data_IF_677874842051
#
_entry.id   IF_677874842051
#
_cell.length_a   1.000
_cell.length_b   1.000
_cell.length_c   1.000
_cell.angle_alpha   90.00
_cell.angle_beta   90.00
_cell.angle_gamma   90.00
#
_symmetry.space_group_name_H-M   'P 1'
#
loop_
_entity.id
_entity.type
_entity.pdbx_description
1 polymer ?
#
# COMPACT_ATOMS: atom_id res chain seq x y z
N UNK A 1 -16.37 -11.20 2.36
CA UNK A 1 -15.53 -11.10 0.66
C UNK A 1 -14.73 -11.76 0.88
N UNK A 2 -14.24 -12.66 -0.41
CA UNK A 2 -13.27 -13.19 -0.99
C UNK A 2 -12.03 -12.20 -1.10
N UNK A 3 -10.99 -12.92 -0.79
CA UNK A 3 -9.72 -12.27 -0.61
C UNK A 3 -9.50 -12.31 -2.60
N UNK A 4 -9.04 -10.57 -2.62
CA UNK A 4 -9.20 -10.58 -4.39
C UNK A 4 -7.28 -11.33 -4.78
N UNK A 5 -7.43 -11.92 -5.27
CA UNK A 5 -6.14 -13.00 -5.59
C UNK A 5 -5.65 -12.18 -7.36
N UNK A 6 -4.32 -11.62 -6.96
CA UNK A 6 -4.08 -11.38 -7.82
C UNK A 6 -2.60 -12.46 -8.27
N UNK A 7 -3.51 -13.16 -9.48
CA UNK A 7 -2.59 -14.46 -10.58
C UNK A 7 -3.18 -14.00 -11.78
N UNK A 8 -2.66 -14.75 -12.48
CA UNK A 8 -3.01 -14.91 -14.24
C UNK A 8 -4.43 -15.52 -14.23
N UNK A 9 -4.94 -16.53 -13.05
CA UNK A 9 -6.05 -17.09 -13.67
C UNK A 9 -7.08 -15.97 -12.97
N UNK A 10 -7.39 -15.40 -11.77
CA UNK A 10 -8.06 -14.14 -11.51
C UNK A 10 -7.99 -12.67 -12.51
N UNK A 11 -7.32 -12.63 -12.89
CA UNK A 11 -7.12 -11.51 -14.12
C UNK A 11 -8.07 -10.80 -14.38
N UNK A 12 -8.82 -11.43 -14.91
CA UNK A 12 -10.48 -10.89 -15.12
C UNK A 12 -10.88 -10.08 -14.23
N UNK A 13 -11.28 -10.92 -12.72
CA UNK A 13 -11.83 -10.65 -11.71
C UNK A 13 -11.22 -9.49 -11.25
N UNK A 14 -10.08 -8.94 -10.95
CA UNK A 14 -9.16 -7.93 -10.88
C UNK A 14 -9.68 -6.30 -11.32
N UNK A 15 -9.80 -6.99 -13.18
CA UNK A 15 -10.13 -6.22 -13.83
C UNK A 15 -11.66 -5.69 -13.24
N UNK A 16 -12.18 -6.64 -12.95
CA UNK A 16 -13.88 -6.12 -13.06
C UNK A 16 -13.81 -5.18 -11.57
N UNK A 17 -13.61 -5.95 -10.83
CA UNK A 17 -13.27 -5.15 -9.31
C UNK A 17 -12.81 -3.56 -9.27
N UNK A 18 -11.56 -3.58 -9.98
CA UNK A 18 -11.00 -2.18 -10.15
C UNK A 18 -12.36 -1.54 -11.16
N UNK A 19 -12.48 -1.62 -12.24
CA UNK A 19 -13.74 -1.26 -13.06
C UNK A 19 -14.64 -0.81 -12.08
N UNK A 20 -15.53 -1.63 -11.10
CA UNK A 20 -16.74 -1.37 -10.47
C UNK A 20 -16.38 -0.56 -9.11
N UNK A 21 -15.18 -0.38 -9.11
CA UNK A 21 -14.50 0.35 -7.86
C UNK A 21 -14.33 1.91 -8.46
N UNK A 22 -13.70 2.24 -9.45
CA UNK A 22 -13.66 2.73 -10.40
C UNK A 22 -14.62 3.87 -10.66
N UNK A 23 -15.50 3.03 -11.16
CA UNK A 23 -17.11 3.80 -11.52
C UNK A 23 -18.00 4.39 -10.26
N UNK A 24 -17.66 3.19 -9.24
CA UNK A 24 -18.14 3.69 -8.16
C UNK A 24 -17.40 4.69 -7.29
N UNK A 25 -16.51 5.05 -7.04
CA UNK A 25 -16.04 6.15 -6.68
C UNK A 25 -15.81 7.41 -7.62
N UNK A 26 -16.03 7.38 -8.95
CA UNK A 26 -16.11 8.28 -9.68
C UNK A 26 -18.17 8.90 -9.54
N UNK A 27 -19.02 8.27 -9.19
CA UNK A 27 -19.99 8.23 -9.68
C UNK A 27 -20.25 8.98 -7.79
N UNK A 28 -19.37 8.91 -6.99
CA UNK A 28 -19.26 9.27 -5.82
C UNK A 28 -18.30 10.14 -5.33
N UNK A 29 -17.45 11.02 -6.44
CA UNK A 29 -16.69 11.96 -5.99
C UNK A 29 -16.48 12.85 -5.23
N UNK A 30 -17.96 13.77 -5.80
CA UNK A 30 -18.12 14.69 -4.90
C UNK A 30 -18.56 14.59 -3.52
N UNK A 31 -18.74 13.27 -3.60
CA UNK A 31 -18.88 12.75 -1.68
C UNK A 31 -17.51 12.60 -1.03
N UNK A 32 -16.48 12.12 -1.86
CA UNK A 32 -15.49 11.57 -1.64
C UNK A 32 -14.51 12.62 -1.53
N UNK A 33 -14.70 13.46 -2.24
CA UNK A 33 -13.26 14.90 -2.09
C UNK A 33 -13.83 16.03 -1.69
N UNK A 34 -15.44 15.69 -0.99
CA UNK A 34 -15.82 16.51 0.09
C UNK A 34 -14.84 16.65 1.80
N UNK A 35 -13.78 17.78 1.12
CA UNK A 35 -12.76 18.23 3.18
C UNK A 35 -13.30 18.35 3.66
N UNK A 36 -14.33 18.13 4.98
CA UNK A 36 -14.54 18.96 5.84
C UNK A 36 -14.15 20.16 6.57
N UNK A 37 -13.13 20.27 6.24
CA UNK A 37 -12.36 22.04 6.36
C UNK A 37 -12.91 23.11 5.78
N UNK A 38 -13.68 22.21 4.23
CA UNK A 38 -14.65 23.51 2.91
C UNK A 38 -15.64 23.26 3.41
N UNK A 39 -16.60 22.92 4.46
CA UNK A 39 -17.57 22.20 4.72
C UNK A 39 -18.61 23.93 3.70
N UNK A 40 -18.23 24.69 4.93
CA UNK A 40 -19.06 25.97 4.75
C UNK A 40 -18.67 26.76 3.32
N UNK A 41 -17.04 26.20 2.87
CA UNK A 41 -16.46 27.16 1.82
C UNK A 41 -17.55 26.73 0.94
N UNK A 42 -17.60 25.30 0.21
CA UNK A 42 -17.81 24.63 -0.45
C UNK A 42 -19.47 24.12 -0.59
N UNK A 43 -20.30 25.10 0.87
CA UNK A 43 -21.94 24.51 0.77
C UNK A 43 -22.06 23.05 0.77
N UNK A 44 -21.21 21.85 1.10
CA UNK A 44 -21.26 20.88 0.59
C UNK A 44 -22.09 19.99 1.10
N UNK A 45 -23.36 20.03 1.91
CA UNK A 45 -24.61 20.26 2.23
C UNK A 45 -24.94 20.17 1.26
N UNK A 46 -25.27 21.44 0.47
CA UNK A 46 -26.34 21.25 -0.82
C UNK A 46 -25.34 20.76 -2.13
N UNK A 47 -24.42 20.01 -1.65
CA UNK A 47 -24.39 19.11 -3.37
C UNK A 47 -24.47 17.97 -2.83
N UNK A 48 -25.37 17.68 -1.74
CA UNK A 48 -26.02 16.02 -1.14
C UNK A 48 -27.73 16.26 -2.25
N UNK A 49 -28.04 14.96 -2.80
CA UNK A 49 -28.87 14.90 -3.68
C UNK A 49 -30.20 15.37 -2.37
N UNK A 50 -31.20 16.23 -2.97
CA UNK A 50 -32.60 16.61 -2.11
C UNK A 50 -32.77 15.77 -1.54
N UNK A 51 -33.29 14.57 -1.41
CA UNK A 51 -33.88 13.52 -0.90
C UNK A 51 -33.27 12.80 0.00
N UNK A 52 -31.80 12.92 -0.27
CA UNK A 52 -30.91 12.43 0.61
C UNK A 52 -31.11 13.33 1.83
N UNK A 53 -31.17 14.97 1.42
CA UNK A 53 -30.72 16.25 2.49
C UNK A 53 -32.02 16.26 3.44
N UNK A 54 -33.15 15.64 3.03
CA UNK A 54 -34.76 15.56 3.64
C UNK A 54 -34.40 14.43 4.65
N UNK A 55 -33.97 13.39 4.26
CA UNK A 55 -33.55 12.08 5.11
C UNK A 55 -32.54 12.24 6.21
N UNK A 56 -30.92 12.76 6.14
CA UNK A 56 -30.21 13.27 6.89
C UNK A 56 -30.12 14.30 7.25
N UNK A 57 -31.15 15.50 7.23
CA UNK A 57 -31.90 16.28 8.55
C UNK A 57 -32.63 16.29 9.47
N UNK A 58 -33.39 14.76 9.59
CA UNK A 58 -34.25 14.50 10.29
C UNK A 58 -34.20 13.37 11.34
N UNK A 59 -32.87 12.76 10.30
CA UNK A 59 -32.15 11.35 10.91
C UNK A 59 -31.51 11.55 12.42
N UNK A 60 -31.78 10.75 13.57
CA UNK A 60 -31.28 11.06 14.87
C UNK A 60 -29.98 10.71 14.43
N UNK A 61 -28.71 10.70 15.40
CA UNK A 61 -27.14 10.40 15.18
C UNK A 61 -26.96 8.85 15.68
N UNK A 62 -27.96 8.05 16.26
CA UNK A 62 -27.59 6.72 16.37
C UNK A 62 -28.54 6.28 15.41
N UNK A 63 -29.19 6.58 14.86
CA UNK A 63 -29.75 6.19 13.30
C UNK A 63 -28.56 5.41 12.28
N UNK A 64 -28.24 6.84 12.50
CA UNK A 64 -27.30 7.34 11.06
C UNK A 64 -26.34 6.10 11.43
N UNK A 65 -25.50 6.21 12.68
CA UNK A 65 -24.56 5.50 13.13
C UNK A 65 -24.83 4.02 13.16
N UNK A 66 -25.92 3.66 13.35
CA UNK A 66 -26.76 2.38 12.77
C UNK A 66 -26.40 1.93 11.08
N UNK A 67 -26.94 2.68 10.65
CA UNK A 67 -26.50 2.60 9.08
C UNK A 67 -25.37 2.29 8.87
N UNK A 68 -24.81 3.16 9.04
CA UNK A 68 -23.35 3.32 8.63
C UNK A 68 -22.37 1.67 8.86
N UNK A 69 -22.69 1.34 10.15
CA UNK A 69 -21.83 0.08 10.81
C UNK A 69 -22.98 -1.44 10.15
N UNK A 70 -23.92 -1.09 10.11
CA UNK A 70 -25.01 -2.74 9.01
C UNK A 70 -25.15 -2.23 8.02
N UNK A 71 -25.04 -0.66 7.49
CA UNK A 71 -25.59 -1.03 5.78
C UNK A 71 -27.58 -0.58 5.50
N UNK A 72 -27.40 -1.23 6.93
CA UNK A 72 -29.61 -1.35 6.59
C UNK A 72 -29.97 -0.01 7.55
N UNK A 73 -30.73 0.41 7.07
CA UNK A 73 -31.50 1.20 7.65
C UNK A 73 -32.08 1.82 8.87
N UNK A 74 -32.73 1.96 10.15
CA UNK A 74 -33.42 1.55 11.01
C UNK A 74 -34.70 1.89 10.67
N UNK A 75 -35.91 1.09 10.76
CA UNK A 75 -36.75 0.85 10.17
C UNK A 75 -38.12 1.90 11.22
N UNK A 76 -38.68 2.91 10.41
CA UNK A 76 -40.10 2.90 11.24
C UNK A 76 -40.14 4.85 11.35
N UNK A 77 -39.75 5.42 10.85
CA UNK A 77 -39.85 6.97 10.83
C UNK A 77 -39.88 7.25 9.58
N UNK A 78 -38.63 7.29 8.38
CA UNK A 78 -38.85 8.12 7.16
C UNK A 78 -38.26 6.90 6.33
N UNK A 79 -38.94 7.10 4.79
CA UNK A 79 -38.98 6.52 3.57
C UNK A 79 -37.20 7.01 3.29
N UNK A 80 -36.33 5.94 3.55
CA UNK A 80 -34.80 6.35 2.84
C UNK A 80 -34.53 6.10 1.63
N UNK A 81 -34.14 7.04 0.73
CA UNK A 81 -34.29 7.30 -0.54
C UNK A 81 -33.13 6.18 -1.01
N UNK A 82 -33.52 5.12 -2.21
CA UNK A 82 -33.20 4.08 -2.43
C UNK A 82 -31.25 4.24 -2.74
N UNK A 83 -31.15 5.09 -2.97
CA UNK A 83 -29.56 5.46 -3.65
C UNK A 83 -28.84 5.86 -2.17
N UNK A 84 -29.04 6.52 -1.08
CA UNK A 84 -28.52 6.61 -0.29
C UNK A 84 -28.63 4.98 0.66
N UNK A 85 -29.77 4.17 0.73
CA UNK A 85 -29.50 2.96 1.28
C UNK A 85 -28.73 2.04 0.49
N UNK A 86 -28.28 1.90 -0.55
CA UNK A 86 -27.39 1.08 -1.20
C UNK A 86 -25.75 1.75 -1.56
N UNK A 87 -25.78 2.87 -1.29
CA UNK A 87 -24.53 3.02 -0.78
C UNK A 87 -23.46 2.89 0.13
N UNK A 88 -24.03 2.37 1.79
CA UNK A 88 -22.80 2.14 2.57
C UNK A 88 -23.06 0.47 2.06
N UNK A 89 -23.82 -0.39 1.79
CA UNK A 89 -23.41 -1.73 1.50
C UNK A 89 -22.37 -1.97 0.75
N UNK A 90 -22.82 -0.85 -0.63
CA UNK A 90 -21.88 -0.81 -2.27
C UNK A 90 -20.54 -1.01 -1.80
N UNK A 91 -20.51 0.05 -1.05
CA UNK A 91 -19.25 0.88 -0.22
C UNK A 91 -18.14 -0.53 0.91
N UNK A 92 -19.34 -1.03 1.37
CA UNK A 92 -18.94 -2.11 1.97
C UNK A 92 -18.39 -3.53 1.07
N UNK A 93 -19.39 -3.66 0.35
CA UNK A 93 -18.61 -4.90 -1.00
C UNK A 93 -17.26 -4.77 -1.76
N UNK A 94 -17.40 -3.49 -2.19
CA UNK A 94 -15.70 -2.71 -2.41
C UNK A 94 -14.38 -2.27 -2.10
N UNK A 95 -15.07 -1.78 -0.53
CA UNK A 95 -14.03 -2.29 0.27
C UNK A 95 -12.92 -3.27 0.47
N UNK A 96 -11.65 -3.02 0.27
CA UNK A 96 -10.64 -4.94 0.68
C UNK A 96 -11.16 -4.67 2.28
N UNK A 97 -10.83 -5.77 2.89
CA UNK A 97 -11.06 -6.54 4.35
C UNK A 97 -9.39 -5.38 5.01
N UNK A 98 -10.16 -4.71 6.07
CA UNK A 98 -9.49 -4.02 6.65
C UNK A 98 -8.71 -4.78 7.99
N UNK A 99 -8.54 -5.86 7.76
CA UNK A 99 -7.92 -6.78 9.02
C UNK A 99 -6.55 -6.97 8.90
N UNK A 100 -5.96 -6.56 10.13
CA UNK A 100 -4.56 -6.77 10.32
C UNK A 100 -4.00 -8.30 10.12
N UNK A 101 -3.46 -8.14 9.52
CA UNK A 101 -2.86 -9.78 9.01
C UNK A 101 -1.69 -9.96 10.30
N UNK A 102 -1.71 -10.82 11.04
CA UNK A 102 -1.59 -11.59 12.63
C UNK A 102 0.31 -11.90 12.53
N UNK A 103 0.62 -12.61 11.17
CA UNK A 103 1.48 -13.22 10.56
C UNK A 103 1.73 -13.67 9.05
N UNK A 104 2.77 -13.10 8.67
CA UNK A 104 3.15 -13.49 7.31
C UNK A 104 2.88 -14.81 6.83
N UNK A 105 2.43 -15.96 7.55
CA UNK A 105 2.04 -17.38 7.12
C UNK A 105 0.13 -17.47 6.82
N UNK A 106 -0.18 -16.10 7.53
CA UNK A 106 -1.74 -15.84 7.19
C UNK A 106 -2.17 -15.39 5.95
N UNK A 107 -0.74 -14.65 5.31
CA UNK A 107 -1.08 -14.35 3.54
C UNK A 107 -1.28 -15.32 2.35
N UNK A 108 -2.59 -15.69 2.35
CA UNK A 108 -2.72 -16.93 1.00
C UNK A 108 -1.85 -17.39 -0.21
N UNK A 109 -1.07 -16.28 -0.26
CA UNK A 109 -0.12 -16.10 -1.50
C UNK A 109 1.07 -16.59 -0.70
N UNK A 110 1.27 -16.51 0.24
CA UNK A 110 2.64 -17.49 0.85
C UNK A 110 2.84 -18.64 1.83
N UNK A 111 1.28 -18.86 2.20
CA UNK A 111 0.73 -20.38 2.28
C UNK A 111 2.13 -21.40 1.66
N UNK A 112 3.35 -22.13 1.97
CA UNK A 112 3.26 -23.27 1.20
C UNK A 112 2.28 -24.57 0.90
N UNK A 113 2.37 -24.83 -0.26
CA UNK A 113 1.73 -25.89 -0.45
C UNK A 113 2.71 -27.16 -0.87
N UNK A 114 3.77 -27.48 0.16
CA UNK A 114 4.47 -28.39 -0.24
C UNK A 114 5.97 -28.30 0.49
N UNK A 115 5.66 -28.09 1.74
CA UNK A 115 7.30 -27.99 2.51
C UNK A 115 7.68 -28.08 3.93
N UNK A 116 7.92 -28.90 4.46
CA UNK A 116 8.26 -29.30 5.60
C UNK A 116 9.11 -28.21 6.48
N UNK A 117 9.51 -27.28 6.11
CA UNK A 117 10.86 -26.12 6.26
C UNK A 117 9.70 -24.98 7.32
N UNK A 118 8.70 -24.73 7.43
CA UNK A 118 8.01 -23.55 7.78
C UNK A 118 7.48 -23.48 9.65
N UNK A 119 8.84 -23.51 10.28
CA UNK A 119 8.34 -23.96 11.82
C UNK A 119 8.30 -21.83 12.08
N UNK A 120 7.46 -21.31 11.97
CA UNK A 120 6.98 -20.06 12.43
C UNK A 120 7.45 -18.80 11.86
N UNK A 121 6.62 -18.10 10.99
CA UNK A 121 7.21 -17.41 10.15
C UNK A 121 6.44 -16.32 11.20
N UNK A 122 7.50 -15.56 11.61
CA UNK A 122 6.43 -14.35 12.46
C UNK A 122 7.24 -13.04 12.05
N UNK A 123 6.49 -11.53 12.45
CA UNK A 123 6.45 -10.50 11.37
C UNK A 123 7.95 -10.23 12.36
N UNK A 124 8.98 -9.44 12.11
CA UNK A 124 10.01 -8.73 12.73
C UNK A 124 9.49 -8.62 14.07
N UNK A 125 9.98 -8.85 15.06
CA UNK A 125 10.20 -7.57 16.54
C UNK A 125 10.35 -6.49 16.12
N UNK A 126 9.28 -5.62 16.42
CA UNK A 126 9.20 -4.08 16.39
C UNK A 126 9.37 -3.74 18.18
N UNK A 127 10.37 -2.88 18.03
CA UNK A 127 11.22 -2.64 19.85
C UNK A 127 10.62 -1.03 19.41
N UNK A 128 9.75 -0.42 20.81
CA UNK A 128 10.23 0.62 20.73
C UNK A 128 11.33 1.96 21.04
N UNK A 129 12.03 1.04 21.35
CA UNK A 129 13.56 1.40 21.30
C UNK A 129 14.27 1.64 20.50
N UNK A 130 13.49 1.15 19.69
CA UNK A 130 13.72 1.01 18.17
C UNK A 130 14.18 -0.06 17.32
N UNK A 131 13.75 -0.27 16.12
CA UNK A 131 13.83 -1.73 15.48
C UNK A 131 15.24 -2.20 15.40
N UNK A 132 15.86 -3.77 15.73
CA UNK A 132 16.96 -4.56 15.65
C UNK A 132 17.28 -4.51 13.79
N UNK A 133 15.85 -4.92 13.26
CA UNK A 133 16.04 -5.09 12.21
C UNK A 133 16.82 -4.13 11.23
N UNK A 134 16.41 -2.88 10.87
CA UNK A 134 16.96 -1.87 10.43
C UNK A 134 18.15 -1.01 10.78
N UNK A 135 19.15 -1.19 9.95
CA UNK A 135 20.59 -0.60 10.14
C UNK A 135 20.23 0.84 10.37
N UNK A 136 20.96 1.42 11.42
CA UNK A 136 21.05 3.39 11.58
C UNK A 136 20.72 3.79 10.04
N UNK A 137 21.43 4.07 8.80
CA UNK A 137 20.87 4.62 7.80
C UNK A 137 19.84 4.65 6.91
N UNK A 138 18.61 3.41 7.51
CA UNK A 138 17.59 2.83 7.23
C UNK A 138 16.58 3.41 7.57
N UNK A 139 16.74 4.21 8.91
CA UNK A 139 15.75 4.77 9.81
C UNK A 139 15.93 6.41 9.78
N UNK A 140 16.77 6.46 9.22
CA UNK A 140 17.20 8.39 9.50
C UNK A 140 15.82 9.09 8.69
N UNK A 141 15.20 10.13 9.19
CA UNK A 141 14.04 10.63 8.41
C UNK A 141 12.82 9.77 8.41
N UNK A 142 12.48 8.63 9.17
CA UNK A 142 11.17 7.90 8.88
C UNK A 142 10.58 7.93 10.06
N UNK A 143 9.36 8.42 10.54
CA UNK A 143 8.59 7.85 11.76
C UNK A 143 8.99 6.35 11.77
N UNK A 144 8.36 5.83 13.66
CA UNK A 144 8.17 4.59 13.77
C UNK A 144 6.97 3.86 12.86
N UNK A 145 6.13 4.64 12.68
CA UNK A 145 4.51 4.10 12.25
C UNK A 145 4.93 3.53 10.82
N UNK A 146 6.16 4.61 10.44
CA UNK A 146 6.69 4.01 8.54
C UNK A 146 7.70 3.37 8.64
N UNK A 147 8.56 3.03 9.59
CA UNK A 147 9.52 2.26 10.02
C UNK A 147 9.02 0.55 10.14
N UNK A 148 7.96 0.70 10.58
CA UNK A 148 6.70 -0.44 10.75
C UNK A 148 6.48 -0.83 9.83
N UNK A 149 5.79 -0.20 8.71
CA UNK A 149 5.20 -0.52 7.51
C UNK A 149 6.24 -0.86 6.50
N UNK A 150 7.30 -0.31 6.49
CA UNK A 150 8.68 -0.63 5.53
C UNK A 150 9.13 -1.93 6.03
N UNK A 151 9.23 -2.35 7.21
CA UNK A 151 9.96 -3.87 7.62
C UNK A 151 8.68 -4.80 7.03
N UNK A 152 7.81 -4.59 7.16
CA UNK A 152 6.95 -5.54 7.05
C UNK A 152 6.51 -5.69 5.31
N UNK A 153 6.57 -4.92 4.78
CA UNK A 153 6.18 -4.05 3.58
C UNK A 153 7.51 -5.34 2.44
N UNK A 154 8.34 -4.99 3.37
CA UNK A 154 10.06 -5.43 2.55
C UNK A 154 9.63 -7.26 3.05
N UNK A 155 9.46 -7.45 3.98
CA UNK A 155 9.68 -9.38 4.18
C UNK A 155 8.58 -9.73 3.02
N UNK A 156 7.11 -9.01 3.06
CA UNK A 156 6.02 -9.57 2.02
C UNK A 156 6.79 -9.70 0.21
N UNK A 157 7.23 -8.77 0.19
CA UNK A 157 8.13 -8.63 -1.29
C UNK A 157 9.37 -9.49 -1.38
N UNK A 158 9.68 -9.69 -0.49
CA UNK A 158 11.06 -10.63 -0.26
C UNK A 158 10.50 -12.21 -0.27
N UNK A 159 9.36 -12.81 0.35
CA UNK A 159 9.14 -13.83 0.79
C UNK A 159 8.00 -13.87 -0.77
N UNK A 160 7.56 -13.20 -1.39
CA UNK A 160 6.91 -13.02 -2.81
C UNK A 160 7.96 -13.43 -4.03
N UNK A 161 9.26 -12.78 -3.80
CA UNK A 161 11.00 -12.81 -4.82
C UNK A 161 10.88 -14.16 -4.98
N UNK A 162 10.94 -14.42 -3.62
CA UNK A 162 11.55 -15.91 -3.50
C UNK A 162 10.31 -16.99 -4.22
N UNK A 163 9.26 -16.66 -3.78
CA UNK A 163 8.11 -17.61 -4.41
C UNK A 163 8.20 -17.79 -5.89
N UNK A 164 8.24 -16.53 -6.02
CA UNK A 164 7.92 -16.20 -7.82
C UNK A 164 9.09 -16.31 -8.36
N UNK A 165 10.44 -16.90 -8.14
CA UNK A 165 11.74 -16.37 -8.39
C UNK A 165 11.83 -15.45 -9.27
N UNK A 166 11.29 -14.76 -8.60
CA UNK A 166 11.72 -13.06 -9.45
C UNK A 166 12.70 -12.17 -8.46
N UNK A 167 13.56 -11.44 -9.07
CA UNK A 167 14.72 -10.60 -8.46
C UNK A 167 14.52 -9.26 -8.92
N UNK A 168 13.61 -8.16 -9.43
CA UNK A 168 13.54 -7.37 -9.98
C UNK A 168 12.05 -7.01 -9.47
N UNK A 169 11.98 -5.34 -8.56
CA UNK A 169 11.03 -4.95 -8.24
C UNK A 169 10.72 -3.60 -8.83
N UNK A 170 9.47 -3.03 -9.40
CA UNK A 170 9.08 -1.48 -9.42
C UNK A 170 8.33 -1.28 -8.02
N UNK A 171 8.71 -0.09 -7.54
CA UNK A 171 8.08 0.48 -6.69
C UNK A 171 7.46 2.07 -7.45
N UNK A 172 5.75 1.90 -7.39
CA UNK A 172 5.43 2.99 -7.66
C UNK A 172 5.00 3.86 -6.91
N UNK A 173 5.44 5.21 -6.75
CA UNK A 173 5.17 6.28 -5.93
C UNK A 173 6.02 6.23 -4.59
N UNK A 174 7.29 5.68 -5.12
CA UNK A 174 8.51 5.45 -4.02
C UNK A 174 8.95 6.60 -3.31
N UNK A 175 8.06 8.09 -3.65
CA UNK A 175 8.68 9.01 -2.83
C UNK A 175 10.33 9.29 -2.59
N UNK A 176 10.57 9.39 -1.27
CA UNK A 176 12.37 9.00 -0.78
C UNK A 176 12.73 7.88 -0.68
N UNK A 177 12.15 6.84 -1.39
CA UNK A 177 12.46 5.18 -1.92
C UNK A 177 12.94 5.11 -0.48
N UNK A 178 12.45 5.05 0.97
CA UNK A 178 12.85 4.06 1.79
C UNK A 178 12.60 2.70 1.69
N UNK A 179 11.55 1.96 0.94
CA UNK A 179 11.40 0.98 0.89
C UNK A 179 12.37 -0.11 -0.13
N UNK A 180 12.19 1.08 -1.33
CA UNK A 180 13.29 0.97 -2.37
C UNK A 180 14.68 0.38 -1.56
N UNK A 181 15.44 1.15 -1.22
CA UNK A 181 16.47 0.90 -0.34
C UNK A 181 16.65 -0.26 0.49
N UNK A 182 15.88 -0.30 1.35
CA UNK A 182 15.76 -1.49 1.79
C UNK A 182 15.57 -2.90 0.91
N UNK A 183 14.72 -3.06 0.22
CA UNK A 183 14.76 -4.01 -0.93
C UNK A 183 15.85 -4.35 -1.24
N UNK A 184 16.84 -3.11 -1.78
CA UNK A 184 17.86 -3.25 -2.73
C UNK A 184 19.65 -3.59 -1.88
N UNK A 185 19.42 -3.00 -0.97
CA UNK A 185 21.16 -3.08 0.06
C UNK A 185 20.58 -4.54 1.22
N UNK A 186 19.70 -4.19 1.62
CA UNK A 186 19.18 -5.52 2.72
C UNK A 186 18.70 -7.04 1.93
N UNK A 187 17.68 -6.52 1.05
CA UNK A 187 17.06 -8.23 0.76
C UNK A 187 17.76 -8.27 -0.57
N UNK A 188 18.38 -7.38 -1.36
CA UNK A 188 19.55 -7.84 -2.32
C UNK A 188 18.63 -7.94 -3.66
N UNK A 189 17.38 -7.25 -3.88
CA UNK A 189 16.49 -7.06 -4.88
C UNK A 189 17.05 -6.26 -5.79
N UNK A 190 16.84 -6.23 -7.19
CA UNK A 190 17.17 -5.34 -8.34
C UNK A 190 15.49 -4.36 -8.20
N UNK A 191 16.12 -3.05 -8.08
CA UNK A 191 14.63 -2.38 -7.28
C UNK A 191 14.50 -1.11 -8.56
N UNK A 192 13.69 -1.08 -9.16
CA UNK A 192 13.77 0.40 -10.22
C UNK A 192 12.29 0.67 -9.45
N UNK A 193 12.39 2.40 -9.59
CA UNK A 193 11.29 2.99 -8.79
C UNK A 193 10.69 4.37 -9.76
N UNK A 194 9.37 4.98 -9.61
CA UNK A 194 8.90 5.47 -10.14
C UNK A 194 8.24 6.41 -9.58
N UNK A 195 8.02 7.56 -9.73
CA UNK A 195 7.50 9.06 -8.73
C UNK A 195 7.48 10.06 -9.69
N UNK A 196 6.19 10.79 -9.31
CA UNK A 196 6.30 12.04 -10.47
C UNK A 196 6.90 13.15 -10.08
N UNK A 197 6.96 13.45 -8.54
CA UNK A 197 7.99 14.28 -7.94
C UNK A 197 9.54 14.09 -8.12
N UNK A 198 10.13 14.48 -9.19
CA UNK A 198 11.46 14.63 -9.15
C UNK A 198 12.26 15.10 -8.16
N UNK A 199 11.74 16.33 -7.14
CA UNK A 199 12.84 16.67 -5.52
C UNK A 199 12.64 15.19 -4.86
N UNK A 200 11.69 14.41 -4.90
CA UNK A 200 11.63 13.18 -4.16
C UNK A 200 12.63 12.35 -4.64
N UNK A 201 13.12 12.10 -5.72
CA UNK A 201 13.93 11.60 -6.23
C UNK A 201 15.66 11.50 -5.81
N UNK A 202 15.93 13.21 -5.57
CA UNK A 202 17.14 13.86 -5.56
C UNK A 202 17.22 13.72 -4.62
N UNK A 203 16.52 13.64 -3.14
CA UNK A 203 16.00 12.77 -2.18
C UNK A 203 16.66 11.65 -1.78
N UNK A 204 15.77 10.43 -2.45
CA UNK A 204 16.11 9.00 -2.63
C UNK A 204 17.55 9.25 -2.86
N UNK A 205 18.01 9.38 -3.90
CA UNK A 205 19.36 9.13 -4.84
C UNK A 205 20.58 9.54 -3.48
N UNK A 206 20.07 10.64 -2.75
CA UNK A 206 20.83 11.17 -1.62
C UNK A 206 21.45 10.09 -0.63
N UNK A 207 20.18 9.56 -0.17
CA UNK A 207 20.15 8.94 1.48
C UNK A 207 20.33 7.42 0.54
N UNK A 208 20.22 7.23 -0.80
CA UNK A 208 21.21 6.34 -1.08
C UNK A 208 22.27 5.66 -1.11
N UNK A 209 23.16 6.79 -1.49
CA UNK A 209 24.52 7.21 -1.20
C UNK A 209 24.70 7.21 -0.19
N UNK A 210 24.16 7.70 1.09
CA UNK A 210 24.59 7.59 2.39
C UNK A 210 24.34 6.66 2.92
N UNK A 211 23.43 5.07 2.62
CA UNK A 211 23.36 4.01 2.87
C UNK A 211 24.53 3.03 2.53
N UNK A 212 24.66 3.43 1.30
CA UNK A 212 25.54 2.31 0.33
C UNK A 212 27.26 3.09 1.31
N UNK A 213 27.40 4.18 1.68
CA UNK A 213 28.68 4.44 2.32
C UNK A 213 28.80 3.46 3.68
N UNK A 214 27.31 3.50 4.43
CA UNK A 214 27.67 3.06 5.77
C UNK A 214 27.64 1.38 5.24
N UNK A 215 26.61 0.76 4.39
CA UNK A 215 27.09 -1.10 4.27
C UNK A 215 28.16 -1.38 4.22
N UNK A 216 29.36 -0.29 3.54
CA UNK A 216 30.36 -0.78 3.24
C UNK A 216 31.39 -0.34 4.75
N UNK A 217 31.52 0.77 4.93
CA UNK A 217 32.20 1.08 6.64
C UNK A 217 31.92 0.12 7.14
N UNK A 218 30.81 -0.50 7.59
CA UNK A 218 30.20 -1.38 8.40
C UNK A 218 31.07 -2.96 7.73
N UNK A 219 31.25 -3.01 6.26
CA UNK A 219 31.80 -4.14 6.00
C UNK A 219 33.37 -4.03 5.99
N UNK A 220 33.70 -3.05 6.20
CA UNK A 220 35.47 -3.03 6.25
C UNK A 220 35.40 -3.03 7.81
N UNK A 221 34.81 -2.70 8.73
CA UNK A 221 35.34 -2.53 10.32
C UNK A 221 34.81 -4.32 11.17
N UNK A 222 34.11 -4.99 9.97
CA UNK A 222 33.69 -6.01 10.51
C UNK A 222 34.67 -7.15 10.49
N UNK A 223 35.86 -6.94 9.56
CA UNK A 223 36.59 -8.52 9.57
C UNK A 223 36.43 -9.37 8.60
N UNK A 224 35.12 -9.33 7.72
CA UNK A 224 34.62 -10.52 6.87
C UNK A 224 35.66 -10.64 5.89
N UNK A 225 36.29 -11.89 6.00
CA UNK A 225 36.94 -12.08 5.04
C UNK A 225 36.92 -12.16 3.37
N UNK A 226 37.44 -12.39 2.52
CA UNK A 226 37.64 -12.02 1.08
C UNK A 226 36.26 -12.89 -0.12
N UNK A 227 35.76 -13.87 0.46
CA UNK A 227 34.36 -14.25 0.08
C UNK A 227 33.21 -13.64 -0.23
N UNK A 228 33.56 -12.36 0.57
CA UNK A 228 31.73 -11.67 0.49
C UNK A 228 31.59 -11.08 -0.43
N UNK A 229 29.89 -11.74 -0.83
CA UNK A 229 29.10 -11.65 -2.28
C UNK A 229 28.92 -9.68 -2.31
N UNK A 230 28.81 -10.03 -3.15
CA UNK A 230 28.89 -8.22 -3.79
C UNK A 230 27.55 -7.55 -3.17
N UNK A 231 27.93 -5.99 -2.83
CA UNK A 231 27.00 -5.01 -2.12
C UNK A 231 25.80 -5.58 -3.52
N UNK A 232 24.60 -5.71 -2.94
CA UNK A 232 23.67 -5.14 -3.69
C UNK A 232 23.19 -3.94 -4.86
N UNK A 233 23.45 -3.75 -5.75
CA UNK A 233 22.94 -2.51 -6.89
C UNK A 233 21.79 -1.52 -5.68
N UNK A 234 22.25 0.06 -5.83
CA UNK A 234 20.87 0.75 -5.39
C UNK A 234 20.02 0.83 -6.02
N UNK A 235 18.92 1.44 -5.62
CA UNK A 235 17.57 1.46 -6.74
C UNK A 235 18.37 1.97 -7.70
N UNK A 236 17.68 1.92 -8.50
CA UNK A 236 17.28 3.08 -9.75
C UNK A 236 15.91 3.74 -9.52
N UNK A 237 15.85 5.24 -9.62
CA UNK A 237 15.05 5.77 -9.60
C UNK A 237 14.57 7.25 -10.64
N UNK A 238 13.44 6.55 -11.92
CA UNK A 238 13.21 7.07 -13.06
C UNK A 238 12.01 7.78 -12.09
N UNK A 239 12.12 9.76 -13.12
CA UNK A 239 10.84 10.17 -13.09
C UNK A 239 9.90 10.19 -13.92
N UNK A 240 8.44 9.55 -13.60
CA UNK A 240 7.68 8.99 -14.35
C UNK A 240 6.16 9.61 -14.04
N UNK A 241 5.20 9.79 -14.55
CA UNK A 241 3.81 9.89 -14.75
C UNK A 241 3.18 8.79 -15.00
N UNK A 242 2.77 7.89 -14.13
CA UNK A 242 2.03 6.40 -14.34
C UNK A 242 0.40 7.13 -14.63
N UNK A 243 -0.22 6.69 -15.57
CA UNK A 243 -1.00 7.04 -16.21
C UNK A 243 -2.25 5.76 -17.03
N UNK A 244 -3.22 6.02 -17.50
CA UNK A 244 -4.15 5.23 -18.35
C UNK A 244 -3.66 5.01 -19.96
N UNK A 245 -2.36 5.78 -20.13
CA UNK A 245 -1.73 5.90 -21.63
C UNK A 245 -0.49 5.15 -21.36
N UNK A 246 -0.17 4.72 -20.12
CA UNK A 246 1.21 4.12 -19.69
C UNK A 246 1.06 2.13 -19.78
N UNK A 247 2.29 2.13 -20.49
CA UNK A 247 2.28 0.81 -20.85
C UNK A 247 2.50 -0.66 -20.48
N UNK A 248 2.75 -1.02 -20.31
CA UNK A 248 3.36 -2.54 -19.08
C UNK A 248 4.51 -2.70 -19.92
N UNK A 249 5.07 -2.64 -21.47
CA UNK A 249 6.28 -2.73 -21.95
C UNK A 249 7.26 -1.28 -21.13
N UNK A 250 6.61 -0.11 -21.09
CA UNK A 250 7.12 1.19 -20.83
C UNK A 250 7.60 0.77 -18.96
N UNK A 251 6.81 0.29 -18.23
CA UNK A 251 7.11 -0.25 -17.05
C UNK A 251 8.03 -1.64 -16.79
N UNK A 252 7.91 -2.30 -17.51
CA UNK A 252 9.02 -3.27 -17.87
C UNK A 252 10.48 -2.97 -18.45
N UNK A 253 10.42 -1.96 -19.03
CA UNK A 253 11.51 -1.64 -19.35
C UNK A 253 12.54 -0.57 -18.60
N UNK A 254 12.09 0.18 -17.33
CA UNK A 254 11.78 0.66 -16.54
C UNK A 254 12.39 -0.91 -15.19
N UNK A 255 11.89 -1.54 -14.88
CA UNK A 255 11.89 -2.65 -13.84
C UNK A 255 13.17 -3.64 -14.71
N UNK A 256 14.10 -3.28 -15.67
CA UNK A 256 14.87 -4.35 -15.75
C UNK A 256 16.35 -3.24 -16.02
N UNK A 257 16.19 -1.83 -16.30
CA UNK A 257 17.62 -1.25 -16.57
C UNK A 257 18.22 -1.12 -15.56
#
# INVERSE_FOLDING_TARGET
MRPLVCDARHAEDVKRYASLLGTFLSQYSWLNDAYVLDYFVEQQWLKLPASWQAVLSAVELGDLSTWLETGVPVQGRFVWPLSLMCLAPAAKLLALSRSPVASPAGIPLLSPKNSTGTKNLEWPAFDLHGNRNLTHPFRKHVKLKKQHEITRLAMVVELLAQKCGCLHVLDVGSGQGHLARLLALDKRLRVATVDLVGSHLASAQHFDRQAVLHVQKKKAAGGESKTAEPLGDPPQHVELEVSMTTTPAELEQIAFT
#
